data_IF_637375492414
#
_entry.id   IF_637375492414
#
_cell.length_a   1.000
_cell.length_b   1.000
_cell.length_c   1.000
_cell.angle_alpha   90.00
_cell.angle_beta   90.00
_cell.angle_gamma   90.00
#
_symmetry.space_group_name_H-M   'P 1'
#
loop_
_entity.id
_entity.type
_entity.pdbx_description
1 polymer ?
#
# COMPACT_ATOMS: atom_id res chain seq x y z
N UNK A 1 6.69 -4.16 29.92
CA UNK A 1 7.98 -3.63 29.99
C UNK A 1 7.57 -3.07 28.83
N UNK A 2 8.33 -1.37 28.57
CA UNK A 2 8.22 -0.97 26.89
C UNK A 2 9.42 -0.80 27.03
N UNK A 3 10.00 -0.96 26.25
CA UNK A 3 11.49 -0.51 25.38
C UNK A 3 11.41 1.16 25.21
N UNK A 4 12.48 0.87 25.55
CA UNK A 4 13.38 2.62 26.61
C UNK A 4 13.08 3.50 25.09
N UNK A 5 12.35 4.64 25.50
CA UNK A 5 11.67 5.90 24.54
C UNK A 5 12.69 6.21 23.67
N UNK A 6 14.16 6.40 24.20
CA UNK A 6 15.47 6.97 23.34
C UNK A 6 15.72 5.87 22.16
N UNK A 7 15.34 4.51 22.03
CA UNK A 7 15.79 3.94 21.23
C UNK A 7 14.86 4.28 20.07
N UNK A 8 13.61 4.49 20.24
CA UNK A 8 12.32 4.60 19.04
C UNK A 8 12.95 5.92 18.31
N UNK A 9 12.95 7.21 19.19
CA UNK A 9 13.54 8.67 18.74
C UNK A 9 14.96 8.42 18.12
N UNK A 10 15.40 7.42 18.58
CA UNK A 10 16.89 6.96 17.50
C UNK A 10 16.74 6.40 15.89
N UNK A 11 15.86 5.61 16.41
CA UNK A 11 15.47 5.19 15.13
C UNK A 11 14.57 5.77 14.59
N UNK A 12 13.34 6.89 14.88
CA UNK A 12 12.68 7.79 13.84
C UNK A 12 13.80 8.72 13.25
N UNK A 13 14.34 9.02 13.83
CA UNK A 13 15.39 10.51 13.63
C UNK A 13 16.51 9.41 12.74
N UNK A 14 17.10 8.65 12.48
CA UNK A 14 17.76 7.69 11.36
C UNK A 14 17.43 7.51 10.31
N UNK A 15 16.22 6.90 10.61
CA UNK A 15 14.83 6.87 9.19
C UNK A 15 14.37 8.00 8.82
N UNK A 16 14.03 9.09 9.17
CA UNK A 16 13.75 10.16 8.98
C UNK A 16 15.35 11.19 7.58
N UNK A 17 16.57 10.96 8.62
CA UNK A 17 17.36 11.30 7.73
C UNK A 17 17.95 10.34 6.33
N UNK A 18 17.89 9.06 6.93
CA UNK A 18 18.18 8.74 5.63
C UNK A 18 17.21 8.71 4.33
N UNK A 19 15.44 8.43 4.56
CA UNK A 19 14.74 8.71 3.63
C UNK A 19 14.73 10.11 2.97
N UNK A 20 14.54 10.76 4.13
CA UNK A 20 14.54 12.43 3.52
C UNK A 20 15.71 13.64 3.08
N UNK A 21 17.09 13.02 3.23
CA UNK A 21 18.36 13.85 2.92
C UNK A 21 18.69 12.61 1.71
N UNK A 22 19.35 13.90 1.23
CA UNK A 22 20.71 13.06 -0.25
C UNK A 22 22.17 12.86 0.21
N UNK A 23 21.96 12.91 1.91
CA UNK A 23 23.24 12.80 2.62
C UNK A 23 23.73 11.48 2.56
N UNK A 24 25.13 11.22 2.54
CA UNK A 24 25.69 9.79 2.37
C UNK A 24 25.73 9.08 3.56
N UNK A 25 25.51 7.93 4.07
CA UNK A 25 25.26 7.04 4.73
C UNK A 25 26.41 6.82 6.17
N UNK A 26 27.22 7.10 5.89
CA UNK A 26 28.70 7.46 6.88
C UNK A 26 28.10 8.87 7.36
N UNK A 27 27.67 10.12 6.84
CA UNK A 27 27.39 11.37 7.38
C UNK A 27 26.58 11.29 7.98
N UNK A 28 25.32 10.96 7.60
CA UNK A 28 24.47 10.10 8.43
C UNK A 28 24.74 9.51 9.70
N UNK A 29 25.32 8.61 9.67
CA UNK A 29 25.83 7.73 10.82
C UNK A 29 26.94 8.66 12.02
N UNK A 30 27.92 9.49 11.27
CA UNK A 30 28.58 9.94 11.89
C UNK A 30 27.93 11.33 13.28
N UNK A 31 26.84 11.95 12.49
CA UNK A 31 25.66 12.89 12.99
C UNK A 31 25.14 12.32 14.19
N UNK A 32 24.93 10.81 13.62
CA UNK A 32 24.03 10.19 14.98
C UNK A 32 25.30 9.38 16.27
N UNK A 33 26.32 9.44 15.75
CA UNK A 33 27.02 8.93 16.75
C UNK A 33 27.31 7.11 16.80
N UNK A 34 26.55 6.82 15.41
CA UNK A 34 26.43 5.03 15.04
C UNK A 34 27.44 4.93 14.43
N UNK A 35 27.44 3.64 13.98
CA UNK A 35 28.49 2.99 13.25
C UNK A 35 27.96 2.62 12.11
N UNK A 36 28.10 2.56 11.10
CA UNK A 36 27.71 2.27 9.46
C UNK A 36 26.70 1.08 9.75
N UNK A 37 27.00 -0.03 10.54
CA UNK A 37 26.15 -1.13 10.92
C UNK A 37 25.51 -1.14 11.26
N UNK A 38 25.30 -0.66 12.70
CA UNK A 38 24.35 0.18 13.69
C UNK A 38 23.26 0.55 12.99
N UNK A 39 23.74 1.75 12.22
CA UNK A 39 22.89 2.75 11.13
C UNK A 39 21.58 1.65 10.56
N UNK A 40 22.48 0.74 9.24
CA UNK A 40 21.64 0.08 8.98
C UNK A 40 20.61 -1.08 9.12
N UNK A 41 20.77 -1.38 10.60
CA UNK A 41 20.20 -2.47 11.21
C UNK A 41 19.19 -1.52 12.02
N UNK A 42 18.97 -0.38 12.11
CA UNK A 42 17.90 0.47 12.15
C UNK A 42 16.94 1.52 11.39
N UNK A 43 17.70 1.40 10.21
CA UNK A 43 16.58 1.61 8.98
C UNK A 43 15.33 0.56 9.01
N UNK A 44 14.51 1.18 8.42
CA UNK A 44 13.33 0.38 8.04
C UNK A 44 13.12 0.81 6.73
N UNK A 45 12.75 -0.48 5.61
CA UNK A 45 11.73 -0.12 4.33
C UNK A 45 10.59 1.23 3.97
N UNK A 46 10.79 1.81 3.11
CA UNK A 46 10.04 3.15 3.54
C UNK A 46 8.39 2.27 2.96
N UNK A 47 7.30 2.30 3.76
CA UNK A 47 6.21 2.18 3.16
C UNK A 47 5.55 2.98 1.90
N UNK A 48 4.71 2.32 0.81
CA UNK A 48 4.17 2.90 -0.11
C UNK A 48 2.82 2.95 0.38
N UNK A 49 1.65 3.31 -0.65
CA UNK A 49 0.43 3.79 -0.76
C UNK A 49 -0.23 2.85 -1.94
N UNK A 50 0.90 1.54 -2.12
CA UNK A 50 0.72 0.85 -3.29
C UNK A 50 0.39 -0.69 -2.79
N UNK A 51 -0.05 -1.51 -3.28
CA UNK A 51 -0.30 -3.04 -3.11
C UNK A 51 0.31 -4.11 -4.35
N UNK A 52 0.77 -5.10 -3.99
CA UNK A 52 1.45 -6.11 -4.42
C UNK A 52 0.53 -6.99 -5.22
N UNK A 53 0.56 -6.97 -6.86
CA UNK A 53 -0.54 -7.34 -7.94
C UNK A 53 -0.62 -9.17 -7.74
N UNK A 54 0.57 -9.90 -6.34
CA UNK A 54 0.42 -11.28 -6.56
C UNK A 54 -0.66 -11.63 -5.07
N UNK A 55 -0.20 -10.91 -3.79
CA UNK A 55 -1.00 -11.39 -3.06
C UNK A 55 -1.54 -10.00 -2.24
N UNK A 56 -1.65 -8.77 -3.09
CA UNK A 56 -2.75 -7.60 -2.54
C UNK A 56 -1.99 -6.92 -0.97
N UNK A 57 -1.08 -7.14 -0.61
CA UNK A 57 -0.54 -6.79 0.08
C UNK A 57 0.46 -5.25 0.33
N UNK A 58 0.71 -4.23 0.95
CA UNK A 58 1.56 -3.30 0.97
C UNK A 58 2.80 -3.59 0.87
N UNK A 59 3.39 -2.86 -0.63
CA UNK A 59 4.68 -3.10 -0.85
C UNK A 59 5.66 -1.75 -0.58
N UNK A 60 6.79 -1.68 -0.37
CA UNK A 60 8.20 -0.95 0.52
C UNK A 60 9.08 -0.67 -0.76
N UNK A 61 9.42 0.50 -0.60
CA UNK A 61 10.77 0.61 -0.99
C UNK A 61 11.94 -0.24 0.10
N UNK A 62 13.19 -1.14 -0.33
CA UNK A 62 13.58 -1.49 0.00
C UNK A 62 14.82 -0.72 0.51
N UNK A 63 15.46 0.11 0.03
CA UNK A 63 16.58 0.91 -0.05
C UNK A 63 16.49 2.51 -0.90
N UNK A 64 17.38 3.56 -0.69
CA UNK A 64 17.39 4.27 -1.60
C UNK A 64 17.75 4.61 -2.99
N UNK A 65 18.33 3.45 -3.23
CA UNK A 65 18.63 3.27 -4.93
C UNK A 65 17.32 2.83 -5.44
N UNK A 66 16.28 1.66 -4.70
CA UNK A 66 15.13 1.38 -5.35
C UNK A 66 14.38 2.47 -5.37
N UNK A 67 13.96 3.15 -4.14
CA UNK A 67 12.96 4.49 -4.28
C UNK A 67 13.56 4.90 -5.42
N UNK A 68 14.93 5.62 -5.84
CA UNK A 68 14.98 6.31 -7.18
C UNK A 68 15.15 6.07 -8.03
N UNK A 69 14.86 4.36 -7.82
CA UNK A 69 14.39 3.55 -9.59
C UNK A 69 12.71 3.55 -9.31
N UNK A 70 12.31 3.55 -8.29
CA UNK A 70 10.96 3.28 -8.61
C UNK A 70 10.93 1.88 -8.53
N UNK A 71 11.17 1.42 -7.51
CA UNK A 71 11.54 -0.54 -7.72
C UNK A 71 10.97 -0.75 -6.44
N UNK A 72 9.46 -0.80 -6.29
CA UNK A 72 9.31 -1.66 -5.09
C UNK A 72 8.90 -2.86 -4.92
N UNK A 73 9.00 -3.52 -3.39
CA UNK A 73 9.80 -4.63 -3.23
C UNK A 73 8.25 -5.04 -1.91
N UNK A 74 7.45 -6.43 -2.32
CA UNK A 74 6.61 -6.96 -1.42
C UNK A 74 7.27 -7.64 -0.30
N UNK A 75 7.15 -7.19 1.32
CA UNK A 75 7.88 -8.30 1.98
C UNK A 75 6.96 -9.79 2.16
N UNK A 76 5.86 -9.72 1.88
CA UNK A 76 5.49 -11.00 2.15
C UNK A 76 5.55 -11.78 1.03
N UNK A 77 5.56 -11.86 -0.12
CA UNK A 77 5.93 -12.12 -1.20
C UNK A 77 6.88 -12.73 -2.72
N UNK A 78 7.65 -11.69 -1.68
CA UNK A 78 9.30 -11.10 -2.51
C UNK A 78 8.87 -10.61 -3.90
N UNK A 79 8.28 -10.15 -4.05
CA UNK A 79 7.92 -9.89 -5.36
C UNK A 79 8.32 -8.76 -5.79
N UNK A 80 9.49 -8.18 -6.96
CA UNK A 80 9.87 -7.04 -6.98
C UNK A 80 9.62 -6.80 -8.29
N UNK A 81 9.26 -4.65 -8.69
CA UNK A 81 9.33 -5.05 -9.87
C UNK A 81 9.03 -2.96 -9.85
N UNK A 82 8.75 -2.69 -10.77
CA UNK A 82 8.68 -0.77 -10.72
C UNK A 82 7.30 -1.05 -10.38
N UNK A 83 6.60 0.36 -9.54
CA UNK A 83 5.96 0.65 -8.66
C UNK A 83 4.47 1.10 -9.72
N UNK A 84 4.56 1.16 -10.94
CA UNK A 84 3.71 1.47 -12.27
C UNK A 84 3.16 -0.22 -12.21
N UNK A 85 3.42 -1.42 -11.46
CA UNK A 85 3.23 -2.85 -11.75
C UNK A 85 2.33 -3.28 -10.67
N UNK A 86 1.77 -2.36 -9.70
CA UNK A 86 1.28 -2.38 -8.60
C UNK A 86 -0.33 -1.82 -8.39
N UNK A 87 -0.88 -2.39 -7.53
CA UNK A 87 -2.11 -1.40 -7.74
C UNK A 87 -2.37 -0.47 -6.32
N UNK A 88 -3.24 -0.04 -6.55
CA UNK A 88 -3.38 1.16 -4.95
C UNK A 88 -3.76 -0.14 -3.72
N UNK A 89 -3.03 0.67 -2.83
CA UNK A 89 -3.64 -0.09 -1.63
C UNK A 89 -4.96 0.78 -0.91
N UNK A 90 -5.97 -0.24 -0.74
CA UNK A 90 -7.30 0.25 -0.36
C UNK A 90 -6.98 0.04 1.32
N UNK A 91 -7.13 0.90 1.52
CA UNK A 91 -7.36 1.06 2.97
C UNK A 91 -8.50 1.07 3.57
N UNK A 92 -8.91 -0.29 4.03
CA UNK A 92 -10.49 -0.53 4.65
C UNK A 92 -10.82 0.63 5.65
N UNK A 93 -11.16 1.79 4.91
CA UNK A 93 -12.02 2.61 5.94
C UNK A 93 -13.02 1.87 6.69
N UNK A 94 -13.24 2.11 7.88
CA UNK A 94 -14.84 1.52 8.43
C UNK A 94 -15.29 2.83 7.73
N UNK A 95 -16.41 2.21 6.65
CA UNK A 95 -17.13 3.14 6.08
C UNK A 95 -18.39 2.88 7.75
N UNK A 96 -18.15 4.04 8.16
CA UNK A 96 -19.54 4.82 8.87
C UNK A 96 -20.84 4.62 8.32
N UNK A 97 -21.35 4.22 7.76
CA UNK A 97 -22.70 4.14 7.26
C UNK A 97 -23.43 4.89 8.04
N UNK A 98 -24.54 6.08 7.51
CA UNK A 98 -25.39 6.67 8.83
C UNK A 98 -26.30 5.60 8.91
N UNK A 99 -26.30 5.53 10.44
CA UNK A 99 -27.66 5.21 11.38
C UNK A 99 -28.70 5.93 10.86
N UNK A 100 -29.99 5.90 9.88
CA UNK A 100 -30.89 6.50 10.04
C UNK A 100 -31.64 6.41 10.99
N UNK A 101 -31.98 7.04 11.69
CA UNK A 101 -31.97 7.53 13.12
C UNK A 101 -34.01 7.51 12.47
N UNK A 102 -34.89 6.79 12.78
CA UNK A 102 -36.44 6.96 12.30
C UNK A 102 -36.74 7.38 13.52
N UNK A 103 -37.00 8.85 13.41
CA UNK A 103 -37.80 9.51 14.07
C UNK A 103 -38.04 11.29 13.58
N UNK A 104 -39.20 11.18 12.64
CA UNK A 104 -40.45 12.09 12.37
C UNK A 104 -41.33 11.92 11.97
N UNK A 105 -42.41 11.46 12.76
CA UNK A 105 -43.95 11.96 12.97
C UNK A 105 -43.82 13.00 12.63
N UNK A 106 -44.80 13.33 11.56
CA UNK A 106 -45.84 14.40 11.95
C UNK A 106 -45.41 15.92 11.07
N UNK A 107 -45.28 16.91 10.69
CA UNK A 107 -46.24 17.44 10.30
C UNK A 107 -46.66 17.97 8.72
N UNK A 108 -48.07 17.97 8.45
CA UNK A 108 -48.57 18.34 7.13
C UNK A 108 -48.74 19.84 6.86
N UNK A 109 -47.81 20.04 5.68
CA UNK A 109 -48.21 21.82 5.32
C UNK A 109 -48.28 21.67 4.29
N UNK A 110 -49.68 21.74 3.89
CA UNK A 110 -49.72 22.00 2.15
C UNK A 110 -49.57 23.87 1.39
N UNK A 111 -48.64 23.62 0.24
CA UNK A 111 -48.75 24.22 -0.92
C UNK A 111 -48.30 25.85 -0.88
N UNK A 112 -47.38 26.51 -1.60
CA UNK A 112 -47.07 26.77 -2.47
C UNK A 112 -45.80 27.14 -3.01
N UNK A 113 -46.15 27.18 -4.54
CA UNK A 113 -44.95 28.31 -5.40
C UNK A 113 -43.48 27.71 -5.68
N UNK A 114 -42.96 26.94 -6.66
CA UNK A 114 -42.03 26.99 -7.70
C UNK A 114 -41.20 28.76 -7.97
N UNK A 115 -39.91 28.45 -8.18
CA UNK A 115 -38.64 27.78 -8.69
C UNK A 115 -37.50 27.65 -7.49
N UNK A 116 -36.70 26.60 -7.66
CA UNK A 116 -35.17 26.70 -8.74
C UNK A 116 -34.54 26.13 -8.20
N UNK A 117 -34.03 25.07 -8.82
CA UNK A 117 -32.23 24.42 -8.90
C UNK A 117 -32.61 22.92 -8.14
N UNK A 118 -33.44 22.14 -9.07
CA UNK A 118 -32.93 20.74 -9.03
C UNK A 118 -31.71 19.98 -9.42
N UNK A 119 -30.82 19.78 -8.33
CA UNK A 119 -30.10 19.20 -7.90
C UNK A 119 -29.79 17.69 -9.12
N UNK A 120 -28.79 17.86 -9.74
CA UNK A 120 -27.97 16.29 -10.08
C UNK A 120 -29.08 14.72 -10.03
N UNK A 121 -29.82 15.08 -11.13
CA UNK A 121 -30.03 13.65 -11.73
C UNK A 121 -29.34 12.51 -11.73
N UNK A 122 -28.60 12.17 -10.79
CA UNK A 122 -28.55 10.94 -10.70
C UNK A 122 -29.24 9.61 -11.12
N UNK A 123 -28.49 8.98 -12.38
CA UNK A 123 -29.45 7.79 -12.51
C UNK A 123 -28.89 6.61 -12.33
N UNK A 124 -29.49 6.13 -10.59
CA UNK A 124 -29.22 4.69 -10.45
C UNK A 124 -30.01 4.15 -11.54
N UNK A 125 -29.23 3.79 -12.30
CA UNK A 125 -30.05 2.27 -12.94
C UNK A 125 -28.52 1.28 -12.21
N UNK A 126 -28.94 0.38 -11.52
CA UNK A 126 -28.10 -0.42 -10.93
C UNK A 126 -28.75 -1.97 -11.73
N UNK A 127 -28.45 -1.92 -13.25
CA UNK A 127 -28.65 -3.17 -13.74
C UNK A 127 -28.00 -4.13 -13.53
N UNK A 128 -28.68 -5.10 -12.14
CA UNK A 128 -28.39 -6.44 -11.78
C UNK A 128 -28.95 -7.18 -12.92
N UNK A 129 -27.73 -7.14 -14.03
CA UNK A 129 -28.09 -8.21 -14.97
C UNK A 129 -27.10 -9.69 -14.65
N UNK A 130 -27.35 -10.50 -13.65
CA UNK A 130 -26.73 -11.85 -13.51
C UNK A 130 -26.82 -12.13 -14.58
N UNK A 131 -25.15 -12.62 -15.40
CA UNK A 131 -24.80 -13.53 -16.27
C UNK A 131 -23.73 -14.01 -15.92
N UNK A 132 -23.42 -15.27 -14.83
CA UNK A 132 -22.26 -16.80 -14.57
C UNK A 132 -22.26 -16.90 -16.18
N UNK A 133 -20.92 -16.21 -16.86
CA UNK A 133 -20.31 -17.35 -17.49
C UNK A 133 -18.89 -18.39 -16.88
N UNK A 134 -19.61 -19.39 -16.66
CA UNK A 134 -19.05 -21.11 -16.71
C UNK A 134 -18.20 -21.14 -17.87
N UNK A 135 -16.72 -20.57 -18.21
CA UNK A 135 -16.31 -21.05 -19.49
C UNK A 135 -14.92 -22.04 -18.72
N UNK A 136 -15.43 -23.51 -18.87
CA UNK A 136 -14.61 -24.75 -18.18
C UNK A 136 -13.39 -24.53 -19.95
N UNK A 137 -12.05 -24.77 -19.59
CA UNK A 137 -10.90 -24.91 -20.37
C UNK A 137 -9.89 -25.54 -19.68
N UNK A 138 -9.63 -26.57 -20.39
CA UNK A 138 -8.92 -27.89 -19.50
C UNK A 138 -7.37 -27.46 -19.48
N UNK A 139 -7.05 -28.68 -18.68
CA UNK A 139 -5.88 -28.97 -18.54
C UNK A 139 -4.73 -29.05 -19.54
N UNK A 140 -3.36 -28.64 -19.84
CA UNK A 140 -2.52 -29.73 -20.06
C UNK A 140 -0.92 -29.12 -19.94
N UNK A 141 0.41 -29.66 -19.60
CA UNK A 141 1.23 -28.92 -20.05
C UNK A 141 2.46 -28.49 -18.89
N UNK A 142 2.77 -29.75 -18.23
CA UNK A 142 4.07 -30.20 -18.56
C UNK A 142 5.56 -29.07 -17.89
N UNK A 143 6.58 -30.31 -17.31
CA UNK A 143 7.79 -29.57 -16.37
C UNK A 143 8.90 -29.74 -17.48
N UNK A 144 9.53 -28.83 -17.18
CA UNK A 144 11.36 -29.11 -16.84
C UNK A 144 11.59 -27.75 -16.61
N UNK A 145 12.76 -27.54 -15.94
CA UNK A 145 13.60 -26.04 -15.61
C UNK A 145 13.99 -26.70 -14.62
N UNK A 146 14.24 -26.48 -13.74
CA UNK A 146 15.35 -26.71 -12.32
C UNK A 146 16.44 -27.79 -12.23
N UNK A 147 17.56 -26.99 -13.30
CA UNK A 147 18.68 -27.68 -13.49
C UNK A 147 20.19 -27.01 -13.47
N UNK A 148 19.48 -25.84 -13.94
CA UNK A 148 20.73 -24.57 -14.05
C UNK A 148 21.60 -23.48 -13.42
N UNK A 149 21.26 -23.07 -12.36
CA UNK A 149 21.97 -22.22 -11.40
C UNK A 149 22.72 -22.57 -9.32
N UNK A 150 23.14 -23.62 -9.80
CA UNK A 150 23.94 -23.56 -8.83
C UNK A 150 25.40 -24.10 -8.94
N UNK A 151 25.91 -23.15 -10.46
CA UNK A 151 27.35 -22.98 -10.59
C UNK A 151 27.81 -22.30 -10.61
N UNK A 152 27.34 -21.04 -10.12
CA UNK A 152 28.04 -19.80 -10.27
C UNK A 152 28.61 -18.83 -8.71
N UNK A 153 28.34 -19.69 -7.42
CA UNK A 153 29.37 -19.36 -6.37
C UNK A 153 30.15 -19.98 -6.05
N UNK A 154 31.51 -20.57 -6.51
CA UNK A 154 32.74 -20.73 -6.18
C UNK A 154 33.30 -20.17 -6.74
N UNK A 155 33.36 -18.46 -6.33
CA UNK A 155 34.70 -17.92 -6.34
C UNK A 155 35.29 -17.27 -5.28
#
# INVERSE_FOLDING_TARGET
>A
MGAPKESQTEVNAANELYWGSKQSVNKIAEKLELSKSALYDMISPKPLDLSCPLCGEGVVYANRTASEKGLATCPECQWEGPENDTNALIAERPITLPTYNDQSDQEVVDLDEHPEQTSASFPLQLDVSTTRTLAAGALLGAAAGLALVIWTWRK
#
